data_IF_977355436632
#
_entry.id   IF_977355436632
#
_cell.length_a   1.000
_cell.length_b   1.000
_cell.length_c   1.000
_cell.angle_alpha   90.00
_cell.angle_beta   90.00
_cell.angle_gamma   90.00
#
_symmetry.space_group_name_H-M   'P 1'
#
loop_
_entity.id
_entity.type
_entity.pdbx_description
1 polymer ?
#
# COMPACT_ATOMS: atom_id res chain seq x y z
N UNK A 1 -3.49 12.48 -45.98
CA UNK A 1 -4.81 12.10 -45.20
C UNK A 1 -4.90 12.53 -44.19
N UNK A 2 -5.86 13.18 -43.54
CA UNK A 2 -5.75 13.89 -41.83
C UNK A 2 -6.99 13.43 -41.08
N UNK A 3 -6.87 12.43 -40.02
CA UNK A 3 -7.93 12.46 -39.36
C UNK A 3 -7.53 13.48 -37.48
N UNK A 4 -8.92 14.02 -37.67
CA UNK A 4 -9.26 14.97 -36.43
C UNK A 4 -9.76 14.26 -35.36
N UNK A 5 -9.57 14.33 -34.57
CA UNK A 5 -10.40 13.47 -33.00
C UNK A 5 -10.48 14.56 -31.97
N UNK A 6 -11.56 14.56 -31.85
CA UNK A 6 -12.04 15.57 -30.40
C UNK A 6 -12.13 14.27 -29.19
N UNK A 7 -11.66 15.05 -27.75
CA UNK A 7 -11.50 14.27 -26.46
C UNK A 7 -11.78 15.23 -25.65
N UNK A 8 -12.37 14.92 -24.60
CA UNK A 8 -12.56 15.06 -23.34
C UNK A 8 -12.57 14.48 -22.26
N UNK A 9 -11.62 14.86 -21.03
CA UNK A 9 -11.96 14.33 -20.03
C UNK A 9 -10.71 13.13 -20.02
N UNK A 10 -9.57 13.29 -20.50
CA UNK A 10 -8.55 12.29 -21.17
C UNK A 10 -7.61 12.20 -19.81
N UNK A 11 -7.89 10.92 -18.92
CA UNK A 11 -6.43 10.90 -18.14
C UNK A 11 -5.24 11.03 -18.12
N UNK A 12 -4.33 11.75 -18.38
CA UNK A 12 -3.00 11.87 -18.01
C UNK A 12 -2.10 11.25 -17.25
N UNK A 13 -2.30 10.15 -16.32
CA UNK A 13 -1.30 9.37 -15.64
C UNK A 13 -1.75 7.95 -15.88
N UNK A 14 -0.31 6.88 -15.83
CA UNK A 14 -0.23 5.83 -15.41
C UNK A 14 -0.24 5.33 -13.95
N UNK A 15 -1.37 4.50 -13.66
CA UNK A 15 -1.10 3.87 -11.96
C UNK A 15 -0.73 2.31 -11.71
N UNK A 16 0.30 1.77 -12.57
CA UNK A 16 0.79 0.40 -12.80
C UNK A 16 2.34 0.38 -13.45
N UNK A 17 2.60 -0.23 -12.88
CA UNK A 17 4.23 -0.18 -13.37
C UNK A 17 4.05 -1.35 -14.73
N UNK A 18 5.16 -1.68 -15.07
CA UNK A 18 5.31 -2.30 -16.66
C UNK A 18 5.03 -1.97 -17.37
N UNK A 19 4.81 -2.48 -18.66
CA UNK A 19 4.56 -2.05 -20.18
C UNK A 19 2.96 -2.48 -20.59
N UNK A 20 2.54 -1.84 -21.49
CA UNK A 20 0.94 -2.92 -22.17
C UNK A 20 1.72 -2.45 -23.76
N UNK A 21 3.05 -2.74 -23.57
CA UNK A 21 3.26 -3.25 -24.92
C UNK A 21 4.20 -4.47 -25.39
N UNK A 22 4.04 -5.23 -24.17
CA UNK A 22 4.21 -6.56 -23.89
C UNK A 22 2.96 -7.62 -23.14
N UNK A 23 2.98 -8.43 -23.59
CA UNK A 23 2.57 -9.95 -22.79
C UNK A 23 1.89 -9.31 -21.29
N UNK A 24 0.73 -9.42 -21.09
CA UNK A 24 0.47 -9.41 -19.10
C UNK A 24 0.97 -10.40 -18.24
N UNK A 25 1.77 -10.04 -17.33
CA UNK A 25 1.92 -11.09 -16.38
C UNK A 25 0.77 -11.82 -15.83
N UNK A 26 1.52 -13.29 -15.22
CA UNK A 26 0.16 -14.08 -15.49
C UNK A 26 -0.86 -13.29 -13.50
N UNK A 27 0.24 -13.02 -13.08
CA UNK A 27 -0.70 -12.01 -11.64
C UNK A 27 -1.24 -10.86 -12.24
N UNK A 28 -1.25 -9.94 -13.36
CA UNK A 28 -1.40 -8.75 -13.62
C UNK A 28 -0.21 -7.75 -12.73
N UNK A 29 -0.32 -6.62 -13.49
CA UNK A 29 0.60 -5.68 -13.59
C UNK A 29 0.55 -5.19 -11.79
N UNK A 30 1.29 -4.83 -11.23
CA UNK A 30 1.09 -4.31 -10.03
C UNK A 30 0.78 -2.95 -9.76
N UNK A 31 0.03 -2.16 -8.59
CA UNK A 31 -0.72 -1.13 -8.28
C UNK A 31 0.40 -0.22 -8.11
N UNK A 32 0.81 0.76 -8.79
CA UNK A 32 1.85 1.79 -8.03
C UNK A 32 1.60 3.21 -7.53
N UNK A 33 0.05 3.21 -7.60
CA UNK A 33 -0.71 4.62 -7.01
C UNK A 33 -0.83 5.03 -5.84
N UNK A 34 -0.83 4.00 -4.87
CA UNK A 34 -1.33 4.21 -3.12
C UNK A 34 -0.49 5.18 -2.79
N UNK A 35 -1.14 6.14 -1.94
CA UNK A 35 -0.39 6.92 -0.79
C UNK A 35 0.64 6.34 -0.27
N UNK A 36 0.95 5.46 0.04
CA UNK A 36 2.19 4.71 0.73
C UNK A 36 3.46 4.60 -0.38
N UNK A 37 3.61 4.26 -1.56
CA UNK A 37 3.77 4.27 -2.93
C UNK A 37 4.14 5.08 -3.74
N UNK A 38 3.25 5.78 -3.95
CA UNK A 38 3.46 7.68 -4.41
C UNK A 38 4.69 8.61 -3.56
N UNK A 39 5.05 8.12 -2.24
CA UNK A 39 5.94 8.47 -1.59
C UNK A 39 7.22 8.07 -2.64
N UNK A 40 7.71 7.67 -3.05
CA UNK A 40 8.41 7.50 -4.68
C UNK A 40 8.23 8.04 -5.86
N UNK A 41 9.05 9.26 -5.91
CA UNK A 41 8.68 9.94 -7.31
C UNK A 41 8.66 8.52 -8.76
N UNK A 42 9.14 7.24 -8.54
CA UNK A 42 9.47 7.08 -9.43
C UNK A 42 8.29 6.35 -9.95
N UNK A 43 7.21 6.07 -9.00
CA UNK A 43 5.92 6.16 -9.10
C UNK A 43 4.80 6.54 -9.82
N UNK A 44 4.92 8.08 -9.69
CA UNK A 44 3.96 9.46 -10.23
C UNK A 44 4.47 9.18 -11.64
N UNK A 45 3.44 8.25 -12.82
CA UNK A 45 3.54 8.16 -13.86
C UNK A 45 2.78 9.20 -14.89
N UNK A 46 3.18 10.53 -14.97
CA UNK A 46 2.79 11.52 -15.82
C UNK A 46 2.72 11.07 -17.53
N UNK A 47 1.90 11.04 -18.25
CA UNK A 47 1.73 10.44 -19.56
C UNK A 47 1.42 11.55 -21.14
N UNK A 48 1.55 11.47 -22.03
CA UNK A 48 1.41 12.39 -23.00
C UNK A 48 0.78 11.32 -24.04
N UNK A 49 0.62 11.80 -25.22
CA UNK A 49 0.12 11.12 -26.57
C UNK A 49 1.55 10.90 -26.94
N UNK A 50 1.91 9.52 -27.38
CA UNK A 50 3.00 9.12 -27.89
C UNK A 50 2.31 8.27 -29.44
N UNK A 51 3.28 8.14 -30.04
CA UNK A 51 3.02 6.88 -31.19
C UNK A 51 2.27 5.72 -31.44
N UNK A 52 2.40 5.02 -30.04
CA UNK A 52 1.97 3.82 -29.43
C UNK A 52 0.11 4.61 -29.23
N UNK A 53 -0.22 5.11 -28.68
CA UNK A 53 -1.03 5.87 -28.55
C UNK A 53 -2.14 6.01 -29.51
N UNK A 54 -1.59 6.72 -30.61
CA UNK A 54 -1.92 7.02 -32.02
C UNK A 54 -2.67 5.78 -33.06
N UNK A 55 -1.20 4.63 -32.83
CA UNK A 55 -1.08 3.27 -33.45
C UNK A 55 -2.55 2.89 -32.80
N UNK A 56 -2.85 2.86 -31.41
CA UNK A 56 -3.62 2.00 -30.87
C UNK A 56 -4.86 2.52 -31.65
N UNK A 57 -5.42 3.51 -31.61
CA UNK A 57 -6.40 4.49 -31.97
C UNK A 57 -6.76 4.47 -33.44
N UNK A 58 -5.40 4.23 -34.67
CA UNK A 58 -5.80 3.59 -35.65
C UNK A 58 -6.37 2.30 -36.03
N UNK A 59 -5.46 1.04 -35.53
CA UNK A 59 -5.81 -0.19 -35.28
C UNK A 59 -7.35 0.03 -34.83
N UNK A 60 -7.96 0.39 -33.50
CA UNK A 60 -8.84 0.65 -33.20
C UNK A 60 -10.01 1.37 -33.88
N UNK A 61 -9.67 2.30 -35.00
CA UNK A 61 -10.61 3.09 -35.77
C UNK A 61 -11.20 1.65 -37.07
N UNK A 62 -10.00 0.84 -37.19
CA UNK A 62 -10.49 -0.35 -38.38
C UNK A 62 -10.80 -1.01 -37.69
N UNK A 63 -11.22 -1.44 -36.38
CA UNK A 63 -11.96 -2.94 -36.28
C UNK A 63 -10.79 -4.12 -35.58
N UNK A 64 -9.46 -3.60 -34.96
CA UNK A 64 -8.91 -4.52 -34.32
C UNK A 64 -9.05 -4.60 -33.17
N UNK A 65 -9.37 -6.05 -32.67
CA UNK A 65 -9.82 -6.31 -31.51
C UNK A 65 -8.17 -6.49 -30.57
N UNK A 66 -7.14 -6.50 -31.04
CA UNK A 66 -6.10 -7.23 -30.45
C UNK A 66 -5.51 -6.26 -29.61
N UNK A 67 -4.41 -6.28 -28.91
CA UNK A 67 -3.73 -5.31 -28.15
C UNK A 67 -2.78 -5.08 -29.03
N UNK A 68 -2.19 -3.65 -29.37
CA UNK A 68 -1.19 -3.03 -30.49
C UNK A 68 0.15 -3.90 -30.27
N UNK A 69 0.57 -4.30 -29.22
CA UNK A 69 1.83 -4.93 -29.55
C UNK A 69 1.65 -6.48 -29.83
N UNK A 70 0.32 -7.05 -29.99
CA UNK A 70 -0.31 -8.46 -30.80
C UNK A 70 -0.25 -8.05 -32.29
N UNK A 71 -0.88 -7.07 -32.54
CA UNK A 71 -1.36 -6.29 -33.95
C UNK A 71 0.30 -5.89 -34.72
N UNK A 72 0.86 -5.47 -34.33
CA UNK A 72 2.29 -5.42 -34.87
C UNK A 72 3.13 -6.65 -34.92
N UNK A 73 2.80 -7.81 -34.05
CA UNK A 73 3.76 -9.54 -34.19
C UNK A 73 3.10 -9.76 -35.62
N UNK A 74 1.97 -9.45 -36.32
CA UNK A 74 0.81 -10.27 -37.17
C UNK A 74 1.26 -9.92 -38.36
N UNK A 75 1.58 -10.92 -39.20
CA UNK A 75 2.28 -10.95 -40.18
C UNK A 75 1.66 -9.72 -41.61
N UNK A 76 0.25 -10.13 -41.79
CA UNK A 76 -0.88 -9.31 -41.90
C UNK A 76 -1.46 -7.85 -41.38
N UNK A 77 -0.42 -7.38 -40.27
CA UNK A 77 -0.06 -6.04 -39.58
C UNK A 77 -0.57 -4.94 -41.35
N UNK A 78 -1.90 -4.34 -41.07
CA UNK A 78 -2.22 -3.18 -41.68
C UNK A 78 -0.86 -2.23 -41.88
N UNK A 79 -0.83 -1.36 -40.45
CA UNK A 79 0.20 -0.46 -40.73
C UNK A 79 1.40 -0.53 -40.78
N UNK A 80 2.10 -2.16 -41.04
CA UNK A 80 3.63 -2.22 -40.65
C UNK A 80 4.52 -0.73 -41.56
N UNK A 81 3.54 -1.23 -43.18
CA UNK A 81 4.90 -0.29 -44.02
C UNK A 81 4.44 1.25 -43.57
N UNK A 82 3.34 1.67 -43.14
CA UNK A 82 2.59 3.06 -43.02
C UNK A 82 3.09 3.60 -41.48
N UNK A 83 3.69 3.14 -40.49
CA UNK A 83 3.90 3.55 -39.19
C UNK A 83 4.56 5.03 -39.25
N UNK A 84 5.83 4.72 -39.91
CA UNK A 84 6.41 6.04 -40.13
C UNK A 84 5.84 7.07 -41.04
N UNK A 85 4.77 7.14 -41.53
CA UNK A 85 4.32 7.89 -42.44
C UNK A 85 3.29 8.90 -41.32
N UNK A 86 3.11 8.16 -40.18
CA UNK A 86 1.83 8.83 -39.50
C UNK A 86 2.56 10.04 -38.44
N UNK A 87 2.52 11.16 -38.54
CA UNK A 87 2.01 12.01 -37.91
C UNK A 87 1.49 12.63 -36.75
N UNK A 88 1.45 13.15 -35.35
CA UNK A 88 -0.05 13.46 -34.90
C UNK A 88 1.20 15.05 -34.31
N UNK A 89 -0.16 15.79 -33.55
CA UNK A 89 -0.17 16.88 -33.11
C UNK A 89 -1.49 16.44 -32.08
N UNK A 90 -1.37 16.61 -30.41
CA UNK A 90 -1.94 16.84 -29.36
C UNK A 90 -2.37 18.70 -29.14
N UNK A 91 -3.60 18.81 -28.96
CA UNK A 91 -3.67 19.88 -28.98
C UNK A 91 -4.84 20.08 -27.79
N UNK A 92 -4.29 20.09 -26.90
CA UNK A 92 -5.37 20.03 -25.76
C UNK A 92 -5.51 21.84 -25.48
N UNK A 93 -7.37 22.06 -25.38
CA UNK A 93 -7.40 23.03 -25.37
C UNK A 93 -7.68 23.19 -23.73
N UNK A 94 -7.79 22.61 -22.88
CA UNK A 94 -8.11 22.77 -21.41
C UNK A 94 -7.35 21.75 -20.81
N UNK A 95 -6.46 22.15 -19.66
CA UNK A 95 -5.98 21.19 -18.82
C UNK A 95 -6.34 21.29 -16.99
N UNK A 96 -6.48 20.13 -16.13
CA UNK A 96 -6.98 20.62 -14.93
C UNK A 96 -6.31 19.69 -14.61
N UNK A 97 -5.75 19.69 -13.23
CA UNK A 97 -5.22 18.99 -12.04
C UNK A 97 -6.37 18.96 -10.95
N UNK A 98 -6.51 17.38 -11.04
CA UNK A 98 -7.79 16.71 -10.13
C UNK A 98 -7.42 15.78 -8.83
N UNK A 99 -7.91 16.29 -7.90
CA UNK A 99 -7.68 15.05 -7.03
C UNK A 99 -9.19 13.51 -6.98
N UNK A 100 -8.04 12.85 -7.46
CA UNK A 100 -9.16 11.46 -7.64
C UNK A 100 -9.00 10.35 -7.09
N UNK A 101 -10.11 10.14 -5.87
CA UNK A 101 -10.23 8.90 -5.41
C UNK A 101 -9.78 7.78 -6.36
N UNK A 102 -8.43 6.65 -6.31
CA UNK A 102 -8.12 5.63 -7.17
C UNK A 102 -8.57 4.24 -6.22
N UNK A 103 -9.36 3.52 -6.44
CA UNK A 103 -9.77 1.84 -5.61
C UNK A 103 -8.18 1.61 -5.56
N UNK A 104 -7.58 0.58 -4.73
CA UNK A 104 -6.81 -0.03 -4.35
C UNK A 104 -7.12 -1.65 -4.33
N UNK A 105 -6.83 -2.66 -5.65
CA UNK A 105 -7.07 -3.92 -6.10
C UNK A 105 -6.26 -4.76 -5.11
N UNK A 106 -5.10 -4.37 -4.47
CA UNK A 106 -4.30 -5.27 -4.07
C UNK A 106 -4.64 -5.96 -2.98
N UNK A 107 -5.93 -5.31 -2.10
CA UNK A 107 -6.51 -6.09 -0.81
C UNK A 107 -5.72 -5.99 0.06
N UNK A 108 -4.95 -4.41 0.19
CA UNK A 108 -4.10 -3.96 1.75
C UNK A 108 -4.80 -3.53 3.02
N UNK A 109 -4.69 -4.14 4.01
CA UNK A 109 -5.43 -3.68 5.32
C UNK A 109 -4.87 -2.43 5.60
N UNK A 110 -6.17 -1.67 6.15
CA UNK A 110 -5.81 -0.65 7.06
C UNK A 110 -4.79 -0.59 8.47
N UNK A 111 -3.91 0.51 8.71
CA UNK A 111 -2.86 -0.03 9.34
C UNK A 111 -3.35 -0.24 11.19
N UNK A 112 -4.36 0.89 11.03
CA UNK A 112 -5.09 0.87 12.18
C UNK A 112 -6.51 0.63 12.69
N UNK A 113 -7.26 0.60 11.12
CA UNK A 113 -8.68 -0.24 11.05
C UNK A 113 -8.62 -1.08 11.53
N UNK A 114 -10.04 -1.49 12.11
CA UNK A 114 -10.92 -2.67 11.93
C UNK A 114 -12.04 -2.63 11.98
N UNK A 115 -12.95 -3.63 11.64
CA UNK A 115 -14.23 -3.77 11.61
C UNK A 115 -15.14 -5.08 12.50
N UNK A 116 -16.35 -4.19 12.46
CA UNK A 116 -17.02 -5.14 13.62
C UNK A 116 -16.74 -4.32 14.78
N UNK A 117 -17.53 -5.12 16.05
CA UNK A 117 -18.11 -4.87 17.29
C UNK A 117 -16.76 -5.63 18.28
N UNK A 118 -16.20 -4.43 19.47
CA UNK A 118 -15.08 -5.06 19.70
C UNK A 118 -15.68 -6.11 20.83
N UNK A 119 -14.66 -7.08 20.97
CA UNK A 119 -14.88 -8.34 21.92
C UNK A 119 -13.96 -7.91 23.54
N UNK A 120 -14.46 -7.01 23.97
CA UNK A 120 -13.96 -6.77 25.20
C UNK A 120 -14.38 -8.07 26.55
N UNK A 121 -15.49 -8.91 26.28
CA UNK A 121 -15.25 -9.98 27.02
C UNK A 121 -14.24 -11.04 26.50
N UNK A 122 -13.40 -10.73 25.75
CA UNK A 122 -12.24 -12.06 25.50
C UNK A 122 -11.46 -12.25 26.97
N UNK A 123 -11.65 -14.31 26.93
CA UNK A 123 -10.75 -14.32 28.61
C UNK A 123 -9.80 -13.92 28.52
N UNK A 124 -8.78 -13.46 27.61
CA UNK A 124 -7.33 -12.37 28.28
C UNK A 124 -7.61 -11.59 28.73
N UNK A 125 -8.73 -10.70 28.93
CA UNK A 125 -8.63 -9.32 29.69
C UNK A 125 -10.40 -9.75 30.82
N UNK A 126 -10.71 -10.47 30.79
CA UNK A 126 -11.86 -11.33 32.28
C UNK A 126 -11.62 -12.37 32.98
N UNK A 127 -9.86 -13.36 32.77
CA UNK A 127 -10.04 -14.17 33.46
C UNK A 127 -9.45 -13.18 34.87
N UNK A 128 -8.85 -14.39 35.90
CA UNK A 128 -7.97 -14.19 36.82
C UNK A 128 -6.64 -13.44 36.67
N UNK A 129 -6.23 -14.17 35.76
CA UNK A 129 -4.57 -13.54 35.53
C UNK A 129 -4.81 -12.40 34.28
N UNK A 130 -6.14 -12.03 34.13
CA UNK A 130 -5.65 -10.91 33.34
C UNK A 130 -5.21 -9.27 33.76
N UNK A 131 -5.26 -9.18 35.09
CA UNK A 131 -4.74 -8.02 35.54
C UNK A 131 -3.40 -7.99 35.92
N UNK A 132 -2.70 -9.29 36.71
CA UNK A 132 -1.53 -9.86 36.14
C UNK A 132 -0.94 -9.33 34.90
N UNK A 133 -1.07 -9.84 34.15
CA UNK A 133 -0.80 -10.24 33.03
C UNK A 133 -0.75 -8.80 32.48
N UNK A 134 -1.58 -7.95 31.67
CA UNK A 134 -1.77 -6.46 31.37
C UNK A 134 -0.90 -5.23 32.24
N UNK A 135 -0.81 -5.23 33.06
CA UNK A 135 -0.45 -4.38 33.96
C UNK A 135 0.72 -4.46 34.43
N UNK A 136 1.65 -5.43 33.47
CA UNK A 136 2.78 -5.35 33.39
C UNK A 136 3.65 -3.78 32.33
N UNK A 137 2.32 -3.61 31.73
CA UNK A 137 2.30 -2.44 30.82
C UNK A 137 2.48 -1.33 31.57
N UNK A 138 1.87 -0.81 32.76
CA UNK A 138 1.80 0.05 33.27
C UNK A 138 2.76 -0.03 34.39
N UNK A 139 3.71 -0.44 34.45
CA UNK A 139 5.38 -0.31 35.33
C UNK A 139 6.22 0.22 34.41
N UNK A 140 6.63 1.50 35.81
CA UNK A 140 7.89 2.84 35.22
C UNK A 140 9.06 1.56 34.61
N UNK A 141 9.89 2.13 34.02
CA UNK A 141 10.90 1.89 33.53
C UNK A 141 12.21 0.64 34.60
N UNK A 142 12.22 1.73 35.57
CA UNK A 142 12.56 1.07 36.97
C UNK A 142 12.34 -0.17 37.30
N UNK A 143 10.67 0.00 37.47
CA UNK A 143 9.54 -1.26 38.26
C UNK A 143 9.65 -2.76 37.33
N UNK A 144 9.64 -2.04 35.52
CA UNK A 144 9.91 -3.00 34.56
C UNK A 144 11.39 -3.84 34.71
N UNK A 145 12.51 -3.05 34.65
CA UNK A 145 13.95 -3.81 34.99
C UNK A 145 13.73 -4.51 36.23
N UNK A 146 13.14 -4.01 37.76
CA UNK A 146 13.31 -4.98 38.57
C UNK A 146 11.80 -6.69 38.18
N UNK A 147 10.86 -6.30 37.56
CA UNK A 147 10.17 -7.15 37.19
C UNK A 147 11.13 -8.27 36.33
N UNK A 148 11.66 -7.91 35.37
CA UNK A 148 12.37 -8.36 34.48
C UNK A 148 13.43 -9.70 35.21
N UNK A 149 14.73 -8.74 36.16
CA UNK A 149 15.53 -9.34 36.68
C UNK A 149 15.16 -10.04 37.67
N UNK A 150 14.07 -9.78 38.69
CA UNK A 150 13.63 -10.46 40.59
C UNK A 150 12.68 -11.18 40.51
N UNK A 151 12.06 -11.72 39.30
CA UNK A 151 10.84 -12.42 39.05
C UNK A 151 9.56 -12.04 40.42
N UNK A 152 9.50 -10.62 40.39
CA UNK A 152 8.42 -10.20 41.27
C UNK A 152 7.20 -10.60 40.53
N UNK A 153 5.99 -10.08 41.55
CA UNK A 153 4.66 -10.10 41.28
C UNK A 153 4.17 -8.51 40.82
N UNK A 154 3.05 -8.33 39.49
CA UNK A 154 2.87 -7.31 39.64
C UNK A 154 2.05 -6.56 40.67
N UNK A 155 1.60 -7.08 41.52
CA UNK A 155 1.09 -6.64 43.05
C UNK A 155 2.12 -5.80 43.83
N UNK A 156 3.24 -6.54 43.64
CA UNK A 156 4.62 -6.00 44.75
C UNK A 156 4.94 -4.41 44.16
N UNK A 157 4.70 -4.25 43.28
CA UNK A 157 5.09 -2.20 42.71
C UNK A 157 3.66 -1.33 42.56
N UNK A 158 4.26 -0.60 43.36
CA UNK A 158 3.02 0.68 43.13
C UNK A 158 3.03 1.16 42.01
N UNK A 159 1.87 0.89 41.75
CA UNK A 159 1.28 1.48 40.26
C UNK A 159 1.02 2.91 40.06
N UNK A 160 1.45 3.53 39.31
CA UNK A 160 0.88 5.02 39.62
C UNK A 160 -0.58 5.46 39.13
N UNK A 161 -1.04 4.30 38.04
CA UNK A 161 -1.85 4.21 37.56
C UNK A 161 -2.58 2.42 36.91
N UNK A 162 -3.40 1.93 37.45
CA UNK A 162 -4.03 0.44 36.62
C UNK A 162 -4.50 0.37 35.48
N UNK A 163 -3.94 -0.51 34.87
CA UNK A 163 -4.73 -0.20 33.21
C UNK A 163 -6.04 -0.66 33.07
N UNK A 164 -7.19 -0.07 31.95
CA UNK A 164 -8.27 -0.80 31.77
C UNK A 164 -7.94 -1.88 31.26
N UNK A 165 -8.58 -3.12 31.46
CA UNK A 165 -8.99 -4.15 30.90
C UNK A 165 -9.72 -4.54 29.52
N UNK A 166 -9.30 -3.95 28.32
CA UNK A 166 -10.11 -3.98 27.12
C UNK A 166 -8.89 -3.90 26.11
N UNK A 167 -9.36 -4.32 25.01
CA UNK A 167 -8.88 -4.10 23.58
C UNK A 167 -7.97 -2.35 23.38
N UNK A 168 -9.04 -1.52 23.82
CA UNK A 168 -8.63 -0.01 23.13
C UNK A 168 -7.77 0.77 24.39
N UNK A 169 -7.67 0.29 25.07
CA UNK A 169 -7.43 0.72 26.84
C UNK A 169 -5.48 -0.18 26.56
N UNK A 170 -5.78 -1.32 25.93
CA UNK A 170 -4.39 -2.05 25.99
C UNK A 170 -3.34 -1.30 24.87
N UNK A 171 -4.47 -1.37 23.64
CA UNK A 171 -3.66 -0.80 21.89
C UNK A 171 -3.29 1.04 22.50
N UNK A 172 -3.57 1.77 23.21
CA UNK A 172 -3.19 2.74 23.48
C UNK A 172 -2.27 3.27 24.51
N UNK A 173 -2.18 2.34 25.24
CA UNK A 173 -1.37 1.91 26.34
C UNK A 173 0.22 1.34 25.64
N UNK A 174 -0.36 0.26 24.23
CA UNK A 174 0.98 0.24 23.46
C UNK A 174 1.38 1.61 22.63
N UNK A 175 0.92 2.25 22.06
CA UNK A 175 0.80 3.41 21.19
C UNK A 175 1.90 4.57 21.88
N UNK A 176 1.21 4.53 23.18
CA UNK A 176 1.87 5.46 24.23
C UNK A 176 3.74 5.36 24.05
N UNK A 177 3.59 3.98 24.91
CA UNK A 177 4.81 3.51 24.92
C UNK A 177 5.78 3.56 24.15
N UNK A 178 5.12 3.09 23.03
CA UNK A 178 6.03 3.79 21.60
C UNK A 178 6.65 4.52 21.04
N UNK A 179 5.82 5.59 21.88
CA UNK A 179 6.04 7.13 21.24
C UNK A 179 7.22 8.13 22.43
N UNK A 180 7.24 6.96 23.05
CA UNK A 180 8.36 7.30 24.82
C UNK A 180 9.75 7.79 23.88
N UNK A 181 10.36 8.69 25.02
CA UNK A 181 11.88 8.79 24.17
C UNK A 181 12.46 7.83 24.40
N UNK A 182 13.37 7.46 23.47
CA UNK A 182 14.72 6.52 23.70
C UNK A 182 15.12 7.10 25.17
N UNK A 183 15.73 6.39 25.85
CA UNK A 183 16.22 6.27 27.18
C UNK A 183 17.94 5.88 26.81
N UNK A 184 19.02 6.51 27.67
CA UNK A 184 20.38 5.78 27.73
C UNK A 184 20.61 4.34 28.12
N UNK A 185 21.38 3.89 27.24
CA UNK A 185 21.51 2.05 27.30
C UNK A 185 22.62 1.78 28.36
N UNK A 186 22.17 2.26 29.38
CA UNK A 186 22.77 1.92 30.81
C UNK A 186 23.12 0.52 30.61
N UNK A 187 24.18 0.19 31.69
CA UNK A 187 24.20 -0.93 33.06
C UNK A 187 23.19 -2.03 32.96
N UNK A 188 22.46 -1.43 33.26
CA UNK A 188 20.99 -2.15 33.79
C UNK A 188 20.02 -1.85 32.44
N UNK A 189 19.79 -1.09 31.54
CA UNK A 189 19.49 -2.03 30.50
C UNK A 189 20.19 -2.55 29.50
N UNK A 190 21.48 -2.64 29.79
CA UNK A 190 22.05 -4.01 29.27
C UNK A 190 21.83 -5.07 30.02
N UNK A 191 21.62 -5.17 30.98
CA UNK A 191 21.91 -6.82 31.62
C UNK A 191 20.53 -7.23 31.81
N UNK A 192 19.54 -6.55 31.37
CA UNK A 192 17.78 -6.34 31.26
C UNK A 192 18.10 -7.39 29.59
N UNK A 193 18.65 -6.39 28.84
CA UNK A 193 18.86 -6.95 27.24
C UNK A 193 19.39 -8.10 27.23
N UNK A 194 20.31 -8.46 27.82
CA UNK A 194 21.16 -9.59 28.06
C UNK A 194 20.17 -10.79 28.60
N UNK A 195 19.11 -10.69 29.74
CA UNK A 195 18.49 -11.34 30.33
C UNK A 195 17.30 -12.33 29.14
N UNK A 196 17.04 -10.88 28.43
CA UNK A 196 15.45 -11.34 27.82
C UNK A 196 16.42 -11.28 26.13
N UNK A 197 17.71 -11.88 26.07
CA UNK A 197 18.33 -12.00 24.75
C UNK A 197 18.40 -13.71 24.63
N UNK A 198 19.09 -13.52 26.17
CA UNK A 198 18.83 -15.50 26.65
C UNK A 198 17.44 -15.89 26.25
N UNK A 199 16.34 -15.46 26.94
CA UNK A 199 15.34 -15.97 26.87
C UNK A 199 14.24 -16.00 25.75
N UNK A 200 14.11 -14.85 24.54
CA UNK A 200 14.19 -14.63 23.95
C UNK A 200 14.70 -14.49 22.63
N UNK A 201 16.01 -14.40 22.58
CA UNK A 201 16.88 -14.19 21.24
C UNK A 201 16.48 -14.66 20.08
N UNK A 202 16.60 -13.81 19.08
CA UNK A 202 16.10 -14.67 17.47
C UNK A 202 17.47 -15.91 17.14
N UNK A 203 16.88 -16.82 16.86
CA UNK A 203 17.72 -17.68 16.81
C UNK A 203 17.43 -18.12 15.18
N UNK A 204 19.02 -18.72 14.50
CA UNK A 204 19.38 -18.31 13.16
C UNK A 204 18.26 -19.52 12.79
N UNK A 205 17.33 -20.16 13.32
CA UNK A 205 16.28 -20.96 12.30
C UNK A 205 15.26 -19.94 11.94
N UNK A 206 15.18 -18.75 13.04
CA UNK A 206 13.95 -18.29 13.07
C UNK A 206 14.19 -16.62 12.99
N UNK A 207 12.62 -16.18 12.29
CA UNK A 207 12.60 -15.26 11.65
C UNK A 207 12.22 -14.01 12.60
N UNK A 208 11.83 -14.54 13.87
CA UNK A 208 11.44 -13.79 15.07
C UNK A 208 12.36 -14.31 16.33
N UNK A 209 12.17 -13.33 17.02
CA UNK A 209 13.00 -12.84 18.32
C UNK A 209 13.58 -11.44 19.13
N UNK A 210 13.64 -11.25 20.34
CA UNK A 210 13.72 -10.51 20.80
C UNK A 210 15.34 -10.00 19.97
N UNK A 211 15.33 -8.56 19.37
CA UNK A 211 17.17 -8.30 19.06
C UNK A 211 16.91 -6.84 19.21
N UNK A 212 18.03 -6.26 20.45
CA UNK A 212 18.12 -4.88 21.30
C UNK A 212 18.76 -4.27 19.99
N UNK A 213 18.34 -2.84 19.26
CA UNK A 213 18.88 -1.93 18.32
C UNK A 213 19.15 -0.46 19.47
N UNK A 214 20.21 -0.84 19.36
CA UNK A 214 20.64 0.81 19.82
C UNK A 214 21.07 1.64 18.98
N UNK A 215 20.19 2.89 19.02
CA UNK A 215 20.42 4.11 18.07
C UNK A 215 21.95 4.60 17.99
N UNK A 216 22.43 4.98 17.00
CA UNK A 216 23.53 5.56 16.67
C UNK A 216 24.21 6.48 17.79
N UNK A 217 23.19 7.10 18.61
CA UNK A 217 23.54 8.32 19.78
C UNK A 217 23.57 7.42 21.14
N UNK A 218 23.49 6.20 21.09
CA UNK A 218 23.54 5.30 22.34
C UNK A 218 21.99 5.28 22.90
N UNK A 219 20.90 5.72 22.63
CA UNK A 219 19.71 5.51 23.18
C UNK A 219 18.82 3.95 22.43
N UNK A 220 18.20 3.64 23.55
CA UNK A 220 17.42 2.80 23.30
C UNK A 220 15.99 3.11 23.48
N UNK A 221 14.99 2.10 22.08
CA UNK A 221 13.81 2.36 22.31
C UNK A 221 13.03 1.32 23.20
N UNK A 222 12.02 1.70 24.26
CA UNK A 222 11.49 0.94 25.13
C UNK A 222 10.65 0.05 25.21
N UNK A 223 10.02 -0.12 24.03
CA UNK A 223 8.94 -0.93 23.67
C UNK A 223 9.01 -2.12 23.67
N UNK A 224 10.58 -2.66 22.92
CA UNK A 224 10.81 -3.96 23.40
C UNK A 224 10.71 -4.57 24.46
N UNK A 225 11.28 -3.52 25.74
CA UNK A 225 11.30 -4.55 26.91
C UNK A 225 10.28 -4.70 27.28
N UNK A 226 8.53 -3.60 27.22
CA UNK A 226 7.27 -4.03 27.41
C UNK A 226 6.86 -4.90 26.79
N UNK A 227 7.39 -5.17 25.86
CA UNK A 227 7.00 -6.73 24.79
C UNK A 227 7.51 -8.03 25.61
N UNK A 228 8.36 -8.01 25.24
CA UNK A 228 9.07 -9.45 26.42
C UNK A 228 9.11 -9.34 27.52
N UNK A 229 8.83 -8.62 28.25
CA UNK A 229 8.10 -8.93 29.73
C UNK A 229 6.61 -9.16 30.04
N UNK A 230 6.06 -8.65 28.48
CA UNK A 230 4.28 -9.83 28.77
C UNK A 230 5.03 -10.83 28.18
N UNK A 231 5.58 -11.27 27.24
CA UNK A 231 5.98 -12.90 26.92
C UNK A 231 6.42 -13.28 27.86
N UNK A 232 7.84 -12.79 28.63
CA UNK A 232 7.77 -13.41 30.10
C UNK A 232 7.08 -13.78 31.50
N UNK A 233 5.77 -12.54 31.25
CA UNK A 233 4.72 -12.91 32.43
C UNK A 233 3.91 -13.96 31.60
N UNK A 234 3.27 -14.07 30.68
CA UNK A 234 2.55 -15.18 29.98
C UNK A 234 3.33 -16.41 30.37
N UNK A 235 5.11 -16.52 30.16
CA UNK A 235 5.21 -18.17 30.66
C UNK A 235 5.23 -17.96 32.37
N UNK A 236 5.49 -16.96 33.00
CA UNK A 236 5.53 -17.08 34.60
C UNK A 236 3.87 -17.88 34.85
N UNK A 237 3.35 -16.59 34.23
CA UNK A 237 1.35 -17.12 34.67
C UNK A 237 1.20 -18.75 34.07
N UNK A 238 1.83 -19.19 32.72
CA UNK A 238 0.93 -20.43 32.80
C UNK A 238 1.52 -21.72 33.27
N UNK A 239 3.10 -21.44 33.67
CA UNK A 239 3.76 -22.44 34.76
C UNK A 239 3.19 -22.06 36.09
N UNK A 240 3.32 -21.09 36.69
CA UNK A 240 2.15 -20.93 38.21
C UNK A 240 0.71 -21.58 37.73
N UNK A 241 0.13 -21.42 37.11
CA UNK A 241 -1.14 -22.02 37.61
C UNK A 241 -1.55 -23.01 36.75
N UNK A 242 -0.89 -23.90 36.01
CA UNK A 242 -0.78 -24.55 35.36
C UNK A 242 -1.95 -24.48 34.10
N UNK A 243 -1.97 -23.84 33.16
CA UNK A 243 -3.27 -23.37 32.38
C UNK A 243 -2.04 -22.92 31.02
N UNK A 244 -3.19 -22.80 29.93
CA UNK A 244 -2.70 -22.10 29.25
C UNK A 244 -3.93 -21.15 28.41
N UNK A 245 -2.41 -19.95 28.16
CA UNK A 245 -3.30 -18.55 28.16
C UNK A 245 -3.81 -18.89 26.47
N UNK A 246 -4.62 -17.70 25.76
CA UNK A 246 -5.00 -17.36 24.52
C UNK A 246 -3.72 -16.68 23.87
N UNK A 247 -3.23 -17.99 22.82
CA UNK A 247 -2.14 -17.39 21.75
C UNK A 247 -2.86 -17.87 20.56
N UNK A 248 -2.13 -16.59 19.67
CA UNK A 248 -2.13 -16.79 17.99
C UNK A 248 -1.37 -18.55 18.00
N UNK A 249 -2.12 -18.25 16.80
CA UNK A 249 -1.74 -20.03 16.08
C UNK A 249 -0.05 -19.89 16.23
N UNK A 250 0.70 -19.57 16.15
CA UNK A 250 2.45 -19.55 16.54
C UNK A 250 2.07 -19.66 18.10
N UNK A 251 1.71 -19.70 18.60
CA UNK A 251 2.08 -19.27 20.35
C UNK A 251 2.30 -18.08 20.92
N UNK A 252 2.50 -17.27 20.19
CA UNK A 252 2.71 -15.51 20.72
C UNK A 252 1.53 -15.48 20.86
N UNK A 253 1.42 -13.45 21.64
CA UNK A 253 0.50 -13.05 21.84
C UNK A 253 0.13 -12.32 20.30
N UNK A 254 -1.11 -12.28 20.42
CA UNK A 254 -1.51 -12.01 19.11
C UNK A 254 -1.44 -10.05 18.66
N UNK A 255 -0.85 -10.01 17.80
CA UNK A 255 -0.27 -8.63 17.24
C UNK A 255 0.74 -7.84 18.56
N UNK A 256 1.40 -8.78 18.89
CA UNK A 256 2.93 -8.32 19.87
C UNK A 256 4.08 -9.24 19.67
N UNK A 257 4.77 -9.20 18.97
CA UNK A 257 5.97 -9.47 18.83
C UNK A 257 7.36 -8.85 19.97
N UNK A 258 7.81 -10.02 20.27
CA UNK A 258 8.88 -9.49 21.07
C UNK A 258 9.77 -8.10 20.97
N UNK A 259 9.63 -7.54 19.73
CA UNK A 259 10.87 -5.65 19.16
C UNK A 259 9.18 -5.01 19.08
N UNK A 260 7.80 -5.33 19.42
CA UNK A 260 6.84 -4.32 18.91
C UNK A 260 5.46 -4.93 18.56
N UNK A 261 4.55 -4.08 18.55
CA UNK A 261 3.37 -4.51 18.00
C UNK A 261 2.81 -4.15 16.72
N UNK A 262 1.49 -4.71 16.04
CA UNK A 262 0.86 -4.24 15.17
C UNK A 262 -0.31 -4.03 15.20
N UNK A 263 -0.61 -2.98 15.06
CA UNK A 263 -2.45 -2.34 15.97
C UNK A 263 -3.43 -3.47 15.07
N UNK A 264 -3.44 -3.01 13.86
CA UNK A 264 -4.23 -3.89 12.99
C UNK A 264 -4.52 -5.51 13.25
N UNK A 265 -3.89 -5.94 13.43
CA UNK A 265 -3.31 -7.72 14.02
C UNK A 265 -3.95 -7.87 15.36
N UNK A 266 -3.64 -7.02 16.43
CA UNK A 266 -3.68 -7.04 17.62
C UNK A 266 -5.38 -6.63 17.85
N UNK A 267 -5.69 -5.62 16.86
CA UNK A 267 -7.56 -5.34 17.34
C UNK A 267 -8.31 -6.70 16.35
N UNK A 268 -7.50 -7.58 15.30
CA UNK A 268 -7.87 -8.31 14.75
C UNK A 268 -8.58 -9.67 15.47
N UNK A 269 -7.79 -10.06 16.67
CA UNK A 269 -7.63 -10.66 17.75
C UNK A 269 -8.77 -10.83 18.60
N UNK A 270 -9.63 -9.39 18.76
CA UNK A 270 -10.09 -9.01 19.22
C UNK A 270 -11.47 -8.21 18.77
N UNK A 271 -11.84 -8.43 17.70
CA UNK A 271 -13.11 -7.79 17.11
C UNK A 271 -13.91 -9.23 15.95
N UNK A 272 -15.12 -8.82 15.78
CA UNK A 272 -15.72 -9.78 15.33
C UNK A 272 -15.71 -9.90 13.92
N UNK A 273 -15.51 -8.94 13.04
CA UNK A 273 -15.53 -8.75 11.84
C UNK A 273 -13.56 -8.54 11.36
N UNK A 274 -12.79 -8.79 11.91
CA UNK A 274 -11.38 -8.36 11.48
C UNK A 274 -10.76 -7.46 11.06
N UNK A 275 -9.98 -7.85 10.03
CA UNK A 275 -8.99 -6.36 9.63
C UNK A 275 -9.98 -5.27 8.65
N UNK A 276 -9.72 -4.31 8.62
CA UNK A 276 -10.18 -3.27 7.99
C UNK A 276 -9.17 -3.25 6.34
N UNK A 277 -10.13 -3.63 5.40
CA UNK A 277 -9.35 -3.30 4.20
C UNK A 277 -9.59 -1.65 4.01
N UNK A 278 -8.26 -1.14 3.09
CA UNK A 278 -8.10 -0.27 2.44
C UNK A 278 -8.34 -0.39 0.96
N UNK A 279 -9.65 0.15 0.73
CA UNK A 279 -10.23 0.29 -0.38
C UNK A 279 -9.71 1.21 -1.13
N UNK A 280 -9.00 2.27 -1.24
CA UNK A 280 -8.49 2.97 -2.10
C UNK A 280 -7.81 4.12 -1.28
N UNK A 281 -7.16 5.06 -1.71
CA UNK A 281 -6.50 6.28 -1.25
C UNK A 281 -7.02 7.72 -2.55
N UNK A 282 -6.47 9.25 -2.32
CA UNK A 282 -6.45 9.62 -3.11
C UNK A 282 -5.22 9.36 -3.75
N UNK A 283 -5.23 9.90 -5.40
CA UNK A 283 -4.21 10.06 -6.44
C UNK A 283 -3.21 11.45 -6.05
N UNK A 284 -2.28 11.82 -4.69
CA UNK A 284 -1.91 12.37 -4.86
C UNK A 284 -0.16 12.42 -4.53
N UNK A 285 0.55 13.29 -5.26
CA UNK A 285 2.28 12.53 -5.20
C UNK A 285 2.64 14.31 -4.19
N UNK A 286 3.36 14.11 -3.19
CA UNK A 286 4.02 15.23 -2.20
C UNK A 286 5.22 14.56 -1.88
N UNK A 287 5.81 15.82 -2.72
CA UNK A 287 7.45 16.08 -2.67
C UNK A 287 7.57 17.20 -1.77
N UNK A 288 8.28 16.10 -0.45
CA UNK A 288 8.31 16.67 0.57
C UNK A 288 9.77 17.56 0.74
N UNK A 289 10.69 17.60 -0.08
CA UNK A 289 11.86 18.34 -0.35
C UNK A 289 11.61 19.52 -0.97
N UNK A 290 10.83 19.83 -2.20
CA UNK A 290 10.71 20.61 -2.81
C UNK A 290 9.60 21.69 -2.48
N UNK A 291 8.24 20.67 -1.39
CA UNK A 291 7.16 21.35 -0.86
C UNK A 291 5.95 21.68 -2.03
N UNK A 292 6.06 20.64 -3.34
CA UNK A 292 5.23 20.31 -4.39
C UNK A 292 4.15 19.80 -4.22
N UNK A 293 3.21 19.75 -4.34
CA UNK A 293 2.13 18.85 -4.89
C UNK A 293 1.90 18.40 -6.38
N UNK A 294 1.57 17.09 -6.65
CA UNK A 294 1.18 16.94 -8.01
C UNK A 294 0.15 16.28 -7.97
N UNK A 295 -1.18 16.33 -8.61
CA UNK A 295 -2.31 15.50 -9.18
C UNK A 295 -2.28 14.38 -10.20
N UNK A 296 -3.66 14.31 -10.67
CA UNK A 296 -4.09 13.49 -11.90
C UNK A 296 -4.22 14.94 -12.83
N UNK A 297 -3.64 14.51 -13.99
CA UNK A 297 -3.65 15.50 -15.23
C UNK A 297 -4.83 15.23 -15.88
N UNK A 298 -5.43 15.83 -15.81
CA UNK A 298 -6.97 15.66 -16.96
C UNK A 298 -6.64 16.99 -18.40
N UNK A 299 -6.98 16.52 -19.29
CA UNK A 299 -7.19 16.96 -21.14
C UNK A 299 -8.49 16.66 -21.45
N UNK A 300 -8.97 18.11 -21.85
CA UNK A 300 -9.97 18.06 -23.10
C UNK A 300 -9.42 19.04 -24.29
N UNK A 301 -9.40 18.31 -25.51
CA UNK A 301 -8.66 19.22 -26.89
C UNK A 301 -8.94 18.11 -28.08
N UNK A 302 -7.90 18.36 -28.61
CA UNK A 302 -8.06 17.92 -30.14
C UNK A 302 -7.02 16.91 -30.46
N UNK A 303 -7.06 15.92 -30.99
CA UNK A 303 -5.92 15.12 -31.90
C UNK A 303 -5.65 15.04 -33.03
N UNK A 304 -4.87 15.73 -33.63
CA UNK A 304 -4.44 15.58 -35.38
C UNK A 304 -3.42 14.90 -35.55
N UNK A 305 -4.13 13.76 -36.35
CA UNK A 305 -3.53 12.60 -36.95
C UNK A 305 -3.13 12.70 -38.52
N UNK A 306 -1.80 13.35 -38.94
CA UNK A 306 -1.69 13.02 -40.31
C UNK A 306 -0.79 12.02 -40.95
N UNK A 307 -1.18 11.29 -41.92
CA UNK A 307 -0.84 10.45 -42.62
C UNK A 307 -0.61 10.43 -43.98
N UNK A 308 0.72 10.39 -44.40
CA UNK A 308 1.36 11.00 -45.87
C UNK A 308 1.33 9.97 -46.82
N UNK A 309 0.28 9.38 -46.73
CA UNK A 309 0.11 8.65 -47.94
C UNK A 309 -0.77 8.95 -49.24
N UNK A 310 -0.70 8.18 -50.16
CA UNK A 310 -1.71 8.55 -51.46
C UNK A 310 -2.97 8.36 -51.12
N UNK A 311 -3.86 8.92 -52.57
CA UNK A 311 -4.95 9.03 -52.18
C UNK A 311 -6.14 7.42 -52.21
N UNK A 312 -5.81 6.52 -53.36
CA UNK A 312 -6.26 5.53 -53.13
C UNK A 312 -6.22 4.54 -51.59
N UNK A 313 -4.79 4.99 -51.36
CA UNK A 313 -4.64 4.20 -49.57
C UNK A 313 -5.44 5.01 -48.76
N UNK A 314 -5.67 6.48 -49.09
CA UNK A 314 -6.93 7.06 -47.99
C UNK A 314 -7.82 6.76 -48.26
N UNK A 315 -8.31 6.41 -49.30
CA UNK A 315 -9.84 6.35 -49.79
C UNK A 315 -9.83 4.55 -48.98
N UNK A 316 -9.08 3.72 -49.29
CA UNK A 316 -9.03 2.42 -48.70
C UNK A 316 -9.55 2.71 -47.11
N UNK A 317 -8.70 2.96 -46.59
CA UNK A 317 -8.19 3.34 -45.12
C UNK A 317 -9.67 4.33 -44.56
N UNK A 318 -10.27 5.37 -45.24
CA UNK A 318 -11.69 5.76 -44.88
C UNK A 318 -12.65 4.87 -45.02
N UNK A 319 -12.67 3.69 -45.86
CA UNK A 319 -13.39 2.84 -46.13
C UNK A 319 -13.85 1.79 -45.43
N UNK A 320 -12.54 1.41 -44.82
CA UNK A 320 -12.35 0.41 -43.58
C UNK A 320 -12.64 1.18 -42.10
N UNK A 321 -12.63 2.41 -42.33
CA UNK A 321 -12.92 3.30 -41.08
C UNK A 321 -14.60 2.99 -40.84
N UNK A 322 -14.83 3.51 -42.24
CA UNK A 322 -16.35 3.62 -42.28
C UNK A 322 -17.24 1.91 -41.92
N UNK A 323 -16.60 1.03 -42.45
CA UNK A 323 -17.04 -0.60 -42.27
C UNK A 323 -16.97 -0.84 -40.97
N UNK A 324 -16.01 -0.44 -40.31
CA UNK A 324 -16.10 -1.46 -38.81
C UNK A 324 -16.74 -0.73 -38.08
N UNK A 325 -17.33 0.55 -38.50
CA UNK A 325 -18.53 1.57 -37.60
C UNK A 325 -18.12 2.20 -36.42
N UNK A 326 -16.87 2.45 -35.90
CA UNK A 326 -16.62 2.59 -34.48
C UNK A 326 -16.64 4.13 -34.20
N UNK A 327 -17.56 4.48 -33.49
CA UNK A 327 -18.00 5.98 -33.35
C UNK A 327 -17.51 6.21 -32.44
N UNK A 328 -17.33 5.93 -30.39
CA UNK A 328 -16.93 6.68 -29.70
C UNK A 328 -16.00 5.66 -28.55
N UNK A 329 -14.81 5.87 -28.47
CA UNK A 329 -13.65 5.58 -27.17
C UNK A 329 -12.88 6.09 -26.47
N UNK A 330 -11.88 5.76 -25.92
CA UNK A 330 -11.26 6.54 -24.86
C UNK A 330 -9.89 6.67 -25.72
N UNK A 331 -9.54 7.79 -25.30
CA UNK A 331 -8.27 8.52 -25.70
C UNK A 331 -7.25 8.13 -24.40
N UNK A 332 -6.47 7.22 -24.74
CA UNK A 332 -5.15 6.87 -23.20
C UNK A 332 -5.92 6.28 -22.12
N UNK A 333 -6.60 6.67 -20.92
CA UNK A 333 -7.41 5.91 -19.89
C UNK A 333 -8.11 7.16 -19.62
N UNK A 334 -9.60 6.54 -19.77
CA UNK A 334 -11.00 7.04 -19.93
C UNK A 334 -11.33 8.43 -20.40
N UNK A 335 -11.93 9.29 -20.23
CA UNK A 335 -12.34 10.29 -20.83
C UNK A 335 -13.48 9.65 -22.18
N UNK A 336 -13.97 10.53 -23.11
CA UNK A 336 -14.71 10.16 -23.75
C UNK A 336 -13.80 11.36 -25.72
N UNK A 337 -13.83 10.12 -26.68
CA UNK A 337 -13.58 10.48 -28.03
C UNK A 337 -13.90 9.88 -29.01
N UNK A 338 -13.84 11.06 -29.77
CA UNK A 338 -14.65 10.89 -31.10
C UNK A 338 -13.64 11.16 -32.38
N UNK A 339 -13.89 11.00 -33.69
CA UNK A 339 -13.54 11.13 -34.96
C UNK A 339 -14.55 12.31 -35.00
N UNK A 340 -13.97 13.44 -35.45
CA UNK A 340 -14.62 14.31 -35.34
C UNK A 340 -14.78 15.02 -37.00
N UNK A 341 -13.79 14.65 -37.92
CA UNK A 341 -13.38 14.97 -39.16
C UNK A 341 -12.67 14.19 -39.65
N UNK A 342 -12.67 13.46 -40.87
CA UNK A 342 -11.70 12.73 -42.09
C UNK A 342 -11.42 13.99 -43.09
N UNK A 343 -10.38 14.67 -43.29
CA UNK A 343 -10.08 14.61 -45.02
C UNK A 343 -9.04 13.96 -45.84
N UNK A 344 -8.95 13.41 -46.51
CA UNK A 344 -8.55 12.72 -47.53
C UNK A 344 -7.02 13.67 -48.19
N UNK A 345 -7.46 14.63 -47.87
CA UNK A 345 -6.29 15.87 -48.86
C UNK A 345 -6.09 17.14 -47.54
#
# INVERSE_FOLDING_TARGET
MKIIIEYESSWRNSFLDGSNDEQLPKQGRNFVASSAKLKDSTNFHQREITQNTVMGILNRLIGDQRKLYQSRQSEDYYFADMENLIHFQDIPKIQSNEVVYLRNIEGSDDKKGYMGMINANHPIFKSEYSFEFWNVLSLNIEQLCEFILRDKLIKDFELEKTLPLDPLSILGQLEDINSRKPIDYDDKIQEVSKVLTVLFGKKPTDKSGYEPKVNANGTFGVLPLYCCALYLQMQRIETKLHISMPKAQRGGISGISHNGFTPKDFMNAYVTEGKKQSYGSPYIFEDKQERVRKFLTKANGQLEIRLDINDEQAKELKQMIDNAGVSSFYLGKKGLAYVSDIRLR
#
